data_IF_631679900118
#
_entry.id   IF_631679900118
#
_cell.length_a   1.000
_cell.length_b   1.000
_cell.length_c   1.000
_cell.angle_alpha   90.00
_cell.angle_beta   90.00
_cell.angle_gamma   90.00
#
_symmetry.space_group_name_H-M   'P 1'
#
loop_
_entity.id
_entity.type
_entity.pdbx_description
1 polymer ?
#
# COMPACT_ATOMS: atom_id res chain seq x y z
N UNK A 1 18.85 -16.53 -19.41
CA UNK A 1 17.84 -16.54 -18.64
C UNK A 1 16.79 -15.19 -18.25
N UNK A 2 16.16 -15.04 -19.07
CA UNK A 2 15.40 -13.93 -19.26
C UNK A 2 14.07 -14.26 -18.38
N UNK A 3 14.56 -12.55 -17.68
CA UNK A 3 13.78 -12.45 -16.13
C UNK A 3 12.56 -12.62 -16.50
N UNK A 4 11.52 -13.18 -16.42
CA UNK A 4 9.73 -13.13 -16.73
C UNK A 4 9.62 -12.44 -15.89
N UNK A 5 9.84 -11.28 -15.22
CA UNK A 5 9.40 -10.26 -14.66
C UNK A 5 8.70 -8.79 -15.02
N UNK A 6 8.84 -9.03 -16.53
CA UNK A 6 8.24 -7.85 -17.25
C UNK A 6 6.96 -8.15 -17.49
N UNK A 7 6.25 -8.78 -17.15
CA UNK A 7 4.54 -8.96 -17.78
C UNK A 7 4.10 -8.12 -15.98
N UNK A 8 4.58 -6.65 -15.97
CA UNK A 8 4.18 -5.93 -14.86
C UNK A 8 2.23 -5.15 -15.59
N UNK A 9 1.94 -6.17 -14.97
CA UNK A 9 0.16 -6.31 -15.49
C UNK A 9 -0.44 -5.32 -16.52
N UNK A 10 -0.65 -6.28 -17.23
CA UNK A 10 -1.74 -5.72 -18.71
C UNK A 10 -2.61 -4.25 -18.30
N UNK A 11 -2.92 -3.98 -17.42
CA UNK A 11 -3.26 -2.53 -17.25
C UNK A 11 -2.60 -1.43 -16.39
N UNK A 12 -1.81 -0.73 -16.79
CA UNK A 12 -0.64 0.24 -15.89
C UNK A 12 -1.25 0.95 -14.47
N UNK A 13 -2.52 0.41 -14.10
CA UNK A 13 -2.97 1.14 -13.22
C UNK A 13 -3.56 0.28 -12.33
N UNK A 14 -2.99 -1.15 -12.59
CA UNK A 14 -2.91 -2.28 -11.55
C UNK A 14 -2.12 -2.44 -10.65
N UNK A 15 -1.01 -2.31 -11.11
CA UNK A 15 0.44 -1.78 -10.07
C UNK A 15 0.43 -0.38 -9.96
N UNK A 16 0.47 -0.75 -8.40
CA UNK A 16 0.29 0.56 -7.64
C UNK A 16 1.48 0.99 -6.28
N UNK A 17 2.72 1.76 -6.86
CA UNK A 17 4.08 1.51 -6.52
C UNK A 17 3.61 3.20 -5.33
N UNK A 18 3.12 2.63 -3.68
CA UNK A 18 3.11 3.11 -2.82
C UNK A 18 4.62 4.18 -2.57
N UNK A 19 4.02 5.51 -2.26
CA UNK A 19 4.95 6.40 -1.66
C UNK A 19 6.00 5.92 -0.19
N UNK A 20 6.94 5.91 -0.21
CA UNK A 20 7.86 5.77 0.50
C UNK A 20 7.36 6.91 1.67
N UNK A 21 7.14 5.97 2.96
CA UNK A 21 6.84 7.22 4.59
C UNK A 21 7.39 6.69 5.82
N UNK A 22 7.83 7.41 6.91
CA UNK A 22 7.58 7.15 7.94
C UNK A 22 6.61 6.29 8.68
N UNK A 23 6.37 5.18 8.70
CA UNK A 23 5.68 4.32 9.58
C UNK A 23 5.13 4.78 11.18
N UNK A 24 4.12 4.97 11.60
CA UNK A 24 3.60 5.57 12.87
C UNK A 24 2.65 4.58 13.59
N UNK A 25 2.77 4.66 14.72
CA UNK A 25 1.67 3.65 15.50
C UNK A 25 0.25 4.26 16.05
N UNK A 26 -0.62 4.04 15.55
CA UNK A 26 -2.13 4.51 15.84
C UNK A 26 -2.72 3.43 16.88
N UNK A 27 -2.71 3.89 18.17
CA UNK A 27 -2.57 2.90 19.44
C UNK A 27 -2.10 1.38 18.74
N UNK A 28 -2.46 0.48 18.38
CA UNK A 28 -1.80 -0.99 18.22
C UNK A 28 -1.42 -1.23 16.60
N UNK A 29 -2.40 -0.05 15.87
CA UNK A 29 -2.37 0.13 14.28
C UNK A 29 -1.23 0.55 13.82
N UNK A 30 -0.13 -0.11 13.05
CA UNK A 30 1.04 0.52 12.06
C UNK A 30 0.57 1.17 11.06
N UNK A 31 0.71 2.25 11.09
CA UNK A 31 0.43 3.42 9.38
C UNK A 31 1.56 3.85 8.71
N UNK A 32 1.41 3.56 7.76
CA UNK A 32 2.68 4.15 7.06
C UNK A 32 3.67 3.11 6.58
N UNK A 33 5.01 3.71 5.75
CA UNK A 33 5.96 2.68 5.38
C UNK A 33 5.19 1.73 4.59
N UNK A 34 5.87 -0.31 5.35
CA UNK A 34 5.51 -1.08 4.75
C UNK A 34 4.69 -1.80 5.45
N UNK A 35 3.98 -1.18 6.40
CA UNK A 35 2.63 -1.71 6.65
C UNK A 35 1.59 -1.43 6.15
N UNK A 36 0.56 -2.68 5.61
CA UNK A 36 -1.07 -2.46 4.56
C UNK A 36 -1.89 -0.89 4.90
N UNK A 37 -2.16 -0.98 3.48
CA UNK A 37 -3.46 0.27 3.60
C UNK A 37 -4.25 -0.12 4.61
N UNK A 38 -4.37 1.17 5.82
CA UNK A 38 -5.72 0.97 6.55
C UNK A 38 -6.47 1.21 6.55
N UNK A 39 -7.61 0.94 6.48
CA UNK A 39 -9.21 1.26 6.55
C UNK A 39 -9.89 2.04 7.64
N UNK A 40 -9.65 3.62 7.64
CA UNK A 40 -10.78 4.34 8.65
C UNK A 40 -12.23 4.50 8.25
N UNK A 41 -12.70 5.13 9.26
CA UNK A 41 -14.37 5.68 9.00
C UNK A 41 -14.37 6.38 10.27
N UNK A 42 -15.46 7.39 9.80
CA UNK A 42 -16.43 8.49 11.06
C UNK A 42 -17.72 8.04 11.70
N UNK A 43 -18.33 8.22 12.97
CA UNK A 43 -19.08 8.23 12.75
C UNK A 43 -20.42 9.27 12.63
N UNK A 44 -21.46 9.40 12.23
CA UNK A 44 -22.40 10.47 11.42
C UNK A 44 -23.28 10.94 13.25
N UNK A 45 -23.17 10.43 13.96
CA UNK A 45 -24.10 10.65 15.10
C UNK A 45 -23.99 12.11 15.61
#
# INVERSE_FOLDING_TARGET
MSDHSELGHIRPWRHIERRKSRQIMVGSVPVGGDAPISVQSMTNT
#
